data_IF_801231013939
#
_entry.id   IF_801231013939
#
_cell.length_a   1.000
_cell.length_b   1.000
_cell.length_c   1.000
_cell.angle_alpha   90.00
_cell.angle_beta   90.00
_cell.angle_gamma   90.00
#
_symmetry.space_group_name_H-M   'P 1'
#
loop_
_entity.id
_entity.type
_entity.pdbx_description
1 polymer ?
#
# COMPACT_ATOMS: atom_id res chain seq x y z
N UNK A 1 64.79 -79.19 -5.07
CA UNK A 1 63.48 -79.87 -5.42
C UNK A 1 62.71 -78.97 -5.11
N UNK A 2 62.07 -78.19 -5.92
CA UNK A 2 61.69 -78.06 -7.50
C UNK A 2 62.21 -76.45 -8.07
N UNK A 3 63.20 -76.52 -9.19
CA UNK A 3 62.55 -76.01 -10.59
C UNK A 3 62.31 -74.76 -11.06
N UNK A 4 64.01 -74.28 -11.74
CA UNK A 4 63.70 -73.35 -12.78
C UNK A 4 62.81 -72.69 -13.46
N UNK A 5 62.76 -71.53 -14.22
CA UNK A 5 62.68 -71.20 -16.00
C UNK A 5 61.93 -71.25 -16.25
N UNK A 6 61.97 -69.37 -16.91
CA UNK A 6 61.27 -69.34 -17.98
C UNK A 6 60.59 -67.73 -18.10
N UNK A 7 61.40 -67.09 -18.92
CA UNK A 7 61.01 -65.64 -19.23
C UNK A 7 60.20 -65.52 -20.68
N UNK A 8 58.69 -65.44 -20.24
CA UNK A 8 58.01 -64.90 -20.95
C UNK A 8 57.09 -63.14 -21.24
N UNK A 9 56.86 -62.49 -22.14
CA UNK A 9 56.83 -61.14 -22.22
C UNK A 9 55.62 -60.45 -21.56
N UNK A 10 54.92 -59.25 -21.49
CA UNK A 10 53.86 -58.50 -20.76
C UNK A 10 53.51 -58.44 -22.67
N UNK A 11 52.09 -58.83 -22.66
CA UNK A 11 51.61 -58.16 -24.14
C UNK A 11 50.25 -57.51 -23.10
N UNK A 12 49.39 -56.01 -22.82
CA UNK A 12 48.51 -56.30 -22.07
C UNK A 12 48.17 -54.58 -22.36
N UNK A 13 48.17 -53.57 -22.95
CA UNK A 13 48.03 -51.98 -23.42
C UNK A 13 46.53 -52.07 -22.93
N UNK A 14 46.59 -50.92 -21.54
CA UNK A 14 45.22 -49.71 -20.97
C UNK A 14 45.70 -48.75 -21.62
N UNK A 15 45.46 -48.00 -22.41
CA UNK A 15 45.14 -46.82 -22.74
C UNK A 15 44.64 -46.13 -21.56
N UNK A 16 45.70 -45.07 -21.00
CA UNK A 16 45.48 -44.13 -19.94
C UNK A 16 45.86 -43.19 -20.35
N UNK A 17 45.54 -41.76 -21.27
CA UNK A 17 46.01 -40.99 -21.85
C UNK A 17 46.01 -40.34 -20.45
N UNK A 18 47.34 -39.20 -20.31
CA UNK A 18 47.57 -38.33 -18.80
C UNK A 18 47.05 -37.28 -19.49
N UNK A 19 45.63 -36.90 -19.23
CA UNK A 19 45.18 -35.68 -19.32
C UNK A 19 46.13 -34.38 -18.62
N UNK A 20 46.39 -33.50 -19.47
CA UNK A 20 47.44 -32.78 -19.27
C UNK A 20 47.18 -31.76 -17.51
N UNK A 21 48.49 -31.47 -17.23
CA UNK A 21 47.73 -30.97 -15.47
C UNK A 21 47.59 -29.51 -15.75
N UNK A 22 47.33 -29.29 -17.26
CA UNK A 22 46.50 -27.98 -17.07
C UNK A 22 45.18 -27.82 -17.20
N UNK A 23 44.45 -28.91 -17.76
CA UNK A 23 42.96 -29.11 -17.48
C UNK A 23 42.45 -28.93 -16.13
N UNK A 24 43.38 -29.95 -15.07
CA UNK A 24 43.18 -30.06 -13.89
C UNK A 24 43.25 -28.46 -13.48
N UNK A 25 44.07 -27.82 -13.50
CA UNK A 25 43.96 -26.11 -12.91
C UNK A 25 43.03 -25.29 -13.47
N UNK A 26 42.83 -25.00 -15.05
CA UNK A 26 41.21 -24.67 -15.77
C UNK A 26 40.02 -25.09 -15.06
N UNK A 27 40.22 -26.72 -14.86
CA UNK A 27 38.86 -26.73 -13.83
C UNK A 27 39.07 -26.46 -12.31
N UNK A 28 39.68 -26.42 -11.65
CA UNK A 28 40.14 -25.47 -10.17
C UNK A 28 39.47 -24.48 -10.75
N UNK A 29 40.57 -23.64 -11.38
CA UNK A 29 39.73 -22.03 -11.64
C UNK A 29 38.37 -21.81 -11.80
N UNK A 30 37.87 -22.46 -12.95
CA UNK A 30 36.42 -22.42 -13.33
C UNK A 30 35.54 -23.30 -11.78
N UNK A 31 36.05 -24.17 -11.36
CA UNK A 31 35.11 -24.29 -9.98
C UNK A 31 35.09 -23.26 -8.90
N UNK A 32 36.63 -22.84 -9.13
CA UNK A 32 36.63 -21.66 -7.82
C UNK A 32 35.91 -20.76 -8.04
N UNK A 33 35.30 -19.68 -9.18
CA UNK A 33 34.71 -18.84 -9.73
C UNK A 33 33.37 -18.92 -10.01
N UNK A 34 33.20 -19.99 -10.27
CA UNK A 34 31.78 -20.96 -10.15
C UNK A 34 30.96 -20.88 -9.01
N UNK A 35 31.96 -21.88 -7.46
CA UNK A 35 31.42 -21.63 -6.83
C UNK A 35 31.43 -20.08 -5.86
N UNK A 36 32.35 -19.16 -6.15
CA UNK A 36 32.81 -17.68 -5.81
C UNK A 36 31.09 -17.04 -5.91
N UNK A 37 30.78 -17.17 -7.30
CA UNK A 37 29.81 -16.77 -8.06
C UNK A 37 28.18 -17.09 -7.40
N UNK A 38 28.62 -18.50 -7.29
CA UNK A 38 27.33 -19.25 -6.32
C UNK A 38 26.81 -18.59 -4.93
N UNK A 39 27.95 -18.77 -4.45
CA UNK A 39 28.18 -18.18 -2.83
C UNK A 39 28.02 -16.74 -2.97
N UNK A 40 28.87 -15.99 -3.88
CA UNK A 40 28.15 -14.50 -3.98
C UNK A 40 26.50 -14.08 -3.99
N UNK A 41 26.00 -14.94 -5.06
CA UNK A 41 24.54 -14.74 -6.03
C UNK A 41 23.68 -15.28 -4.39
N UNK A 42 24.22 -16.72 -3.46
CA UNK A 42 23.45 -16.57 -2.29
C UNK A 42 23.27 -15.89 -1.19
N UNK A 43 25.06 -14.94 -0.53
CA UNK A 43 25.09 -13.99 -0.33
C UNK A 43 23.94 -12.71 -0.42
N UNK A 44 23.82 -12.41 -1.78
CA UNK A 44 22.75 -11.56 -2.08
C UNK A 44 21.22 -12.42 -1.89
N UNK A 45 20.75 -13.12 -2.67
CA UNK A 45 20.11 -13.61 -1.94
C UNK A 45 19.16 -13.66 -0.69
N UNK A 46 20.58 -13.49 0.02
CA UNK A 46 19.92 -13.95 1.33
C UNK A 46 20.03 -12.27 1.91
N UNK A 47 20.51 -11.27 1.06
CA UNK A 47 20.39 -9.49 1.65
C UNK A 47 19.16 -9.25 1.43
N UNK A 48 18.76 -9.80 0.01
CA UNK A 48 18.04 -9.43 -0.76
C UNK A 48 16.62 -10.01 0.27
N UNK A 49 16.63 -11.25 0.46
CA UNK A 49 15.67 -11.55 1.00
C UNK A 49 15.72 -11.48 2.98
N UNK A 50 16.51 -10.92 3.23
CA UNK A 50 15.99 -9.86 4.53
C UNK A 50 15.42 -8.65 4.63
N UNK A 51 14.99 -8.41 3.37
CA UNK A 51 14.19 -7.02 3.21
C UNK A 51 12.79 -7.31 2.69
N UNK A 52 12.39 -9.06 2.81
CA UNK A 52 10.76 -8.83 2.76
C UNK A 52 10.34 -9.40 4.30
N UNK A 53 10.36 -8.40 5.32
CA UNK A 53 9.45 -8.24 6.22
C UNK A 53 8.10 -7.85 5.72
N UNK A 54 7.20 -9.04 5.60
CA UNK A 54 6.03 -8.79 4.86
C UNK A 54 5.17 -8.51 6.24
N UNK A 55 5.79 -6.90 6.60
CA UNK A 55 4.38 -6.10 7.77
C UNK A 55 2.74 -5.96 7.00
N UNK A 56 2.38 -7.09 8.00
CA UNK A 56 0.57 -7.39 7.08
C UNK A 56 0.20 -5.69 7.12
N UNK A 57 -0.18 -5.82 6.27
CA UNK A 57 -1.15 -4.32 5.65
C UNK A 57 -1.93 -3.38 6.93
N UNK A 58 -1.82 -2.00 7.36
CA UNK A 58 -2.43 -1.80 7.99
C UNK A 58 -3.57 -1.74 7.86
N UNK A 59 -4.20 -2.94 9.18
CA UNK A 59 -6.10 -2.23 9.10
C UNK A 59 -6.57 -1.43 9.54
N UNK A 60 -7.41 -0.39 8.99
CA UNK A 60 -8.16 0.70 9.17
C UNK A 60 -9.34 0.50 10.16
N UNK A 61 -9.34 -0.54 10.75
CA UNK A 61 -10.44 -1.14 12.34
C UNK A 61 -10.05 -0.28 13.45
N UNK A 62 -11.63 0.74 14.01
CA UNK A 62 -11.24 0.74 15.34
C UNK A 62 -11.10 -0.62 16.43
N UNK A 63 -11.14 -1.40 15.72
CA UNK A 63 -11.03 -2.93 16.71
C UNK A 63 -9.65 -3.47 17.09
N UNK A 64 -8.77 -2.82 16.48
CA UNK A 64 -7.49 -2.74 16.12
C UNK A 64 -6.80 -1.68 17.28
N UNK A 65 -6.84 -2.06 18.78
CA UNK A 65 -6.23 -1.14 19.52
C UNK A 65 -4.78 -0.80 18.96
N UNK A 66 -3.96 -1.39 18.49
CA UNK A 66 -2.57 -1.29 17.62
C UNK A 66 -2.33 0.10 16.75
N UNK A 67 -3.44 0.46 16.12
CA UNK A 67 -3.60 1.36 14.99
C UNK A 67 -3.11 2.49 15.61
N UNK A 68 -3.86 2.84 17.15
CA UNK A 68 -3.38 3.93 17.74
C UNK A 68 -1.79 4.16 18.10
N UNK A 69 -1.28 3.26 18.59
CA UNK A 69 0.16 2.97 18.77
C UNK A 69 1.04 3.68 17.14
N UNK A 70 0.69 3.27 16.43
CA UNK A 70 1.16 3.33 14.98
C UNK A 70 0.69 4.43 14.68
N UNK A 71 0.14 5.66 14.67
CA UNK A 71 -0.22 6.69 14.18
C UNK A 71 -0.16 7.93 15.35
N UNK A 72 0.61 8.99 14.94
CA UNK A 72 0.83 10.46 15.20
C UNK A 72 -1.19 11.10 15.20
N UNK A 73 -1.88 11.02 13.96
CA UNK A 73 -3.04 11.11 13.77
C UNK A 73 -3.47 10.13 13.50
N UNK A 74 -4.80 10.08 14.25
CA UNK A 74 -5.98 9.44 13.67
C UNK A 74 -7.06 9.78 13.93
N UNK A 75 -7.77 10.54 12.90
CA UNK A 75 -9.12 11.38 12.94
C UNK A 75 -9.90 10.47 12.12
N UNK A 76 -11.12 10.30 12.44
CA UNK A 76 -12.02 9.54 11.71
C UNK A 76 -13.45 10.10 12.40
N UNK A 77 -14.54 10.83 11.38
CA UNK A 77 -15.90 10.97 11.23
C UNK A 77 -16.73 10.37 9.99
N UNK A 78 -17.63 10.05 10.67
CA UNK A 78 -18.93 9.38 9.85
C UNK A 78 -19.92 10.31 10.29
N UNK A 79 -21.05 10.40 9.02
CA UNK A 79 -22.28 10.55 8.96
C UNK A 79 -23.45 9.57 8.70
N UNK A 80 -24.12 9.33 8.76
CA UNK A 80 -25.21 7.85 8.22
C UNK A 80 -26.47 8.83 8.31
N UNK A 81 -27.18 9.02 7.44
CA UNK A 81 -28.90 9.39 7.19
C UNK A 81 -29.57 8.22 7.35
N UNK A 82 -30.48 7.93 8.05
CA UNK A 82 -31.54 6.33 8.36
C UNK A 82 -30.38 5.53 8.54
N UNK A 83 -31.32 4.45 8.92
CA UNK A 83 -31.16 3.06 9.17
C UNK A 83 -30.79 1.66 8.29
N UNK A 84 -30.11 1.31 8.86
CA UNK A 84 -29.84 -0.33 7.45
C UNK A 84 -28.88 0.17 6.44
N UNK A 85 -28.63 -1.21 5.61
CA UNK A 85 -27.21 -1.26 4.75
C UNK A 85 -27.12 -0.55 3.72
N UNK A 86 -28.16 -0.29 3.45
CA UNK A 86 -28.88 1.12 2.30
C UNK A 86 -28.70 2.58 2.67
N UNK A 87 -28.60 2.74 3.60
CA UNK A 87 -28.32 4.27 3.89
C UNK A 87 -27.55 5.14 3.72
N UNK A 88 -27.57 6.09 3.69
CA UNK A 88 -26.61 7.25 2.96
C UNK A 88 -25.49 7.53 3.80
N UNK A 89 -24.21 7.08 3.36
CA UNK A 89 -22.98 7.40 4.80
C UNK A 89 -22.08 8.02 3.60
N UNK A 90 -21.03 8.74 4.67
CA UNK A 90 -19.98 9.96 3.93
C UNK A 90 -19.20 9.91 5.33
N UNK A 91 -17.66 9.20 4.72
CA UNK A 91 -16.80 9.12 5.76
C UNK A 91 -15.36 9.77 5.58
N UNK A 92 -15.12 10.17 6.52
CA UNK A 92 -13.70 11.02 6.98
C UNK A 92 -12.60 10.40 7.44
N UNK A 93 -11.63 10.28 6.83
CA UNK A 93 -10.71 9.72 7.29
C UNK A 93 -8.72 10.34 7.38
N UNK A 94 -7.97 11.07 8.76
CA UNK A 94 -7.37 11.66 8.39
C UNK A 94 -6.32 10.85 9.52
N UNK A 95 -5.08 10.15 7.92
CA UNK A 95 -3.78 9.39 9.12
C UNK A 95 -2.64 9.95 9.05
N UNK A 96 -2.19 10.25 10.13
CA UNK A 96 -0.57 10.70 10.13
C UNK A 96 0.11 9.74 10.83
N UNK A 97 1.06 8.64 10.15
CA UNK A 97 1.95 7.48 10.38
C UNK A 97 3.15 7.85 11.67
N UNK A 98 3.40 7.26 12.76
CA UNK A 98 4.69 7.72 13.32
C UNK A 98 5.93 6.76 12.55
N UNK A 99 7.02 7.94 12.61
CA UNK A 99 8.14 7.17 11.87
C UNK A 99 8.65 5.78 12.21
N UNK A 100 8.41 5.80 13.42
CA UNK A 100 8.63 4.24 14.02
C UNK A 100 8.11 3.11 13.80
N UNK A 101 6.30 3.31 12.56
CA UNK A 101 6.24 2.25 11.83
C UNK A 101 6.05 2.41 10.65
N UNK A 102 6.78 3.03 9.80
CA UNK A 102 7.10 3.34 8.38
C UNK A 102 6.96 1.95 7.55
N UNK A 103 7.80 0.98 7.89
CA UNK A 103 8.12 -0.36 7.82
C UNK A 103 6.80 -0.59 7.70
N UNK A 104 5.74 -0.61 9.15
CA UNK A 104 4.86 -1.80 9.16
C UNK A 104 3.80 -1.29 7.98
N UNK A 105 3.97 -0.26 7.39
CA UNK A 105 2.90 0.25 5.85
C UNK A 105 3.67 0.24 4.62
N UNK A 106 4.55 -0.66 4.53
CA UNK A 106 4.91 -0.60 3.32
C UNK A 106 4.17 -1.62 2.37
N UNK A 107 3.77 -2.56 3.29
CA UNK A 107 2.39 -3.57 2.46
C UNK A 107 1.14 -2.68 2.06
N UNK A 108 0.72 -1.56 2.81
CA UNK A 108 -0.26 -0.49 2.37
C UNK A 108 -1.43 -0.62 2.90
N UNK A 109 -2.58 -0.36 2.76
CA UNK A 109 -3.91 -0.03 3.85
C UNK A 109 -4.44 -1.16 3.82
N UNK A 110 -5.16 -1.67 4.66
CA UNK A 110 -6.58 -3.07 4.65
C UNK A 110 -7.41 -2.02 5.69
N UNK A 111 -8.96 -1.90 4.87
CA UNK A 111 -10.18 -1.99 5.94
C UNK A 111 -10.36 -3.17 6.08
N UNK A 112 -10.95 -3.34 7.08
CA UNK A 112 -12.02 -4.60 7.52
C UNK A 112 -13.55 -4.73 7.11
N UNK A 113 -13.28 -5.54 5.85
CA UNK A 113 -14.83 -5.63 5.30
C UNK A 113 -15.80 -6.37 6.15
N UNK A 114 -16.78 -6.48 5.39
CA UNK A 114 -17.93 -7.38 6.43
C UNK A 114 -17.57 -8.67 6.18
N UNK A 115 -17.45 -9.73 7.56
CA UNK A 115 -16.94 -11.08 7.86
C UNK A 115 -15.42 -10.95 8.19
N UNK A 116 -15.20 -9.96 8.45
CA UNK A 116 -13.72 -10.38 9.09
C UNK A 116 -12.53 -9.96 8.33
N UNK A 117 -13.06 -10.37 6.61
CA UNK A 117 -11.53 -10.27 6.00
C UNK A 117 -10.88 -8.89 5.44
N UNK A 118 -10.06 -8.80 5.60
CA UNK A 118 -9.21 -7.22 5.27
C UNK A 118 -9.46 -6.95 3.62
N UNK A 119 -9.85 -5.96 3.64
CA UNK A 119 -9.75 -5.39 2.12
C UNK A 119 -8.46 -4.75 1.96
N UNK A 120 -7.39 -5.27 1.19
CA UNK A 120 -6.71 -4.47 0.93
C UNK A 120 -6.76 -3.63 0.17
N UNK A 121 -5.88 -2.35 0.50
CA UNK A 121 -6.12 -1.12 -0.35
C UNK A 121 -4.69 -1.09 -1.44
N UNK A 122 -4.63 -2.18 -2.48
CA UNK A 122 -3.05 -2.15 -2.99
C UNK A 122 -2.97 -1.18 -3.79
N UNK A 123 -4.01 0.00 -4.20
CA UNK A 123 -3.52 1.25 -4.70
C UNK A 123 -2.76 2.35 -4.17
N UNK A 124 -3.01 2.14 -2.44
CA UNK A 124 -2.25 3.06 -1.35
C UNK A 124 -0.99 2.61 -1.30
N UNK A 125 -0.10 2.51 -2.55
CA UNK A 125 1.44 2.24 -1.93
C UNK A 125 2.04 3.35 -1.96
N UNK A 126 3.17 2.75 -1.14
CA UNK A 126 4.29 3.80 -1.04
C UNK A 126 5.82 3.10 -1.69
N UNK A 127 6.32 4.09 -2.58
CA UNK A 127 7.48 3.41 -3.23
C UNK A 127 8.61 3.24 -2.61
N UNK A 128 9.55 2.76 -2.82
CA UNK A 128 10.90 2.24 -1.62
C UNK A 128 12.10 3.53 -1.44
N UNK A 129 11.54 4.27 -2.33
CA UNK A 129 12.14 5.35 -1.83
C UNK A 129 11.40 7.00 -1.34
N UNK A 130 10.32 6.50 -0.85
CA UNK A 130 9.34 7.18 -0.30
C UNK A 130 8.66 6.95 1.33
N UNK A 131 8.35 8.24 1.75
CA UNK A 131 8.23 7.39 3.33
C UNK A 131 6.87 8.29 3.59
N UNK A 132 5.52 7.27 4.32
CA UNK A 132 4.76 8.14 3.80
C UNK A 132 4.50 9.07 4.94
N UNK A 133 3.80 10.27 4.79
CA UNK A 133 3.89 11.41 5.70
C UNK A 133 2.35 11.86 6.30
N UNK A 134 1.09 11.74 5.55
CA UNK A 134 -0.38 11.47 5.54
C UNK A 134 -1.03 10.64 4.74
N UNK A 135 -2.00 10.20 4.96
CA UNK A 135 -3.51 10.08 4.45
C UNK A 135 -4.70 10.74 4.69
N UNK A 136 -4.86 11.11 3.73
CA UNK A 136 -6.49 11.77 3.75
C UNK A 136 -7.62 11.47 2.85
N UNK A 137 -8.54 11.24 3.64
CA UNK A 137 -9.89 10.57 2.21
C UNK A 137 -11.05 10.90 2.78
N UNK A 138 -11.90 10.71 1.72
CA UNK A 138 -13.77 10.65 1.57
C UNK A 138 -13.92 9.44 0.86
N UNK A 139 -15.26 9.04 1.19
CA UNK A 139 -15.88 7.53 0.84
C UNK A 139 -17.22 7.64 1.12
N UNK A 140 -18.25 6.92 0.69
CA UNK A 140 -19.45 6.67 1.16
C UNK A 140 -19.72 4.93 1.73
N UNK A 141 -18.30 4.33 1.75
CA UNK A 141 -18.02 3.03 1.60
C UNK A 141 -18.98 2.21 0.77
N UNK A 142 -19.29 3.39 -0.09
CA UNK A 142 -20.17 1.87 -1.11
C UNK A 142 -19.53 1.83 -2.73
N UNK A 143 -19.96 3.23 -3.03
CA UNK A 143 -19.79 4.32 -4.61
C UNK A 143 -18.28 4.15 -5.06
N UNK A 144 -17.72 4.99 -3.79
CA UNK A 144 -17.02 5.62 -4.13
C UNK A 144 -15.56 6.34 -2.90
N UNK A 145 -15.32 6.47 -3.70
CA UNK A 145 -13.71 7.32 -2.83
C UNK A 145 -12.78 8.21 -3.51
N UNK A 146 -12.34 9.05 -2.46
CA UNK A 146 -11.41 9.91 -2.76
C UNK A 146 -10.30 9.55 -2.11
N UNK A 147 -8.62 9.81 -2.03
CA UNK A 147 -8.29 9.60 -1.08
C UNK A 147 -6.42 10.35 -1.49
N UNK A 148 -5.54 11.24 -0.59
CA UNK A 148 -4.65 12.10 -0.82
C UNK A 148 -3.61 11.55 -0.30
N UNK A 149 -2.42 11.13 -0.56
CA UNK A 149 -1.07 10.25 0.18
C UNK A 149 -0.32 12.07 0.19
N UNK A 150 0.22 11.80 1.03
CA UNK A 150 1.47 12.63 1.57
C UNK A 150 2.20 11.71 1.87
N UNK A 151 3.71 12.09 0.53
CA UNK A 151 4.94 11.03 0.87
C UNK A 151 6.06 12.39 0.68
N UNK A 152 6.93 11.57 1.76
CA UNK A 152 8.11 12.53 2.04
C UNK A 152 9.10 11.34 0.67
N UNK A 153 9.92 12.13 -0.13
CA UNK A 153 10.97 11.53 -1.18
C UNK A 153 11.97 11.73 -0.34
N UNK A 154 13.01 10.88 -0.32
CA UNK A 154 14.26 11.31 0.47
C UNK A 154 15.85 11.92 -0.67
N UNK A 155 15.29 11.59 -2.00
CA UNK A 155 16.03 12.08 -3.06
C UNK A 155 15.93 13.82 -2.91
N UNK A 156 14.86 14.15 -3.31
CA UNK A 156 14.40 15.13 -3.52
C UNK A 156 14.47 16.17 -2.02
N UNK A 157 14.34 15.19 -1.30
CA UNK A 157 14.22 16.09 0.11
C UNK A 157 12.67 17.09 0.34
N UNK A 158 11.34 16.63 -0.46
CA UNK A 158 10.23 17.53 -0.98
C UNK A 158 9.24 16.65 -0.32
N UNK A 159 8.24 16.86 0.03
CA UNK A 159 7.10 16.47 0.23
C UNK A 159 6.32 16.17 -1.10
N UNK A 160 5.41 15.44 -1.56
CA UNK A 160 4.92 15.49 -2.71
C UNK A 160 3.49 14.45 -2.41
N UNK A 161 2.76 14.57 -3.15
CA UNK A 161 1.23 14.41 -3.03
C UNK A 161 0.79 13.14 -4.37
N UNK A 162 -0.03 12.44 -3.95
CA UNK A 162 -0.33 11.62 -4.74
C UNK A 162 -2.19 11.82 -4.60
N UNK A 163 -3.17 11.85 -5.33
CA UNK A 163 -4.45 11.81 -5.60
C UNK A 163 -5.35 10.78 -6.36
N UNK A 164 -5.81 9.75 -5.53
CA UNK A 164 -6.45 8.78 -6.04
C UNK A 164 -7.91 8.81 -5.98
N UNK A 165 -8.96 8.76 -7.00
CA UNK A 165 -10.22 8.90 -7.22
C UNK A 165 -10.77 6.99 -7.78
N UNK A 166 -11.18 6.65 -6.92
CA UNK A 166 -12.00 4.85 -7.29
C UNK A 166 -13.43 5.18 -6.98
N UNK A 167 -14.68 4.53 -8.21
CA UNK A 167 -15.41 4.29 -8.10
C UNK A 167 -15.75 2.74 -7.98
N UNK A 168 -17.00 2.31 -7.82
CA UNK A 168 -17.19 0.76 -7.64
C UNK A 168 -17.45 0.16 -9.04
N UNK A 169 -16.93 -0.82 -9.14
CA UNK A 169 -16.51 -1.85 -10.74
C UNK A 169 -15.84 -0.91 -11.37
N UNK A 170 -14.91 -0.21 -11.43
CA UNK A 170 -13.65 0.67 -12.70
C UNK A 170 -12.31 0.60 -11.62
N UNK A 171 -11.47 0.53 -12.20
CA UNK A 171 -10.21 0.64 -11.69
C UNK A 171 -10.12 1.96 -11.20
N UNK A 172 -9.20 1.92 -9.76
CA UNK A 172 -8.68 3.23 -9.49
C UNK A 172 -7.89 3.86 -10.44
N UNK A 173 -8.44 5.33 -10.07
CA UNK A 173 -7.46 6.52 -11.07
C UNK A 173 -6.65 7.45 -9.94
N UNK A 174 -5.71 7.61 -10.83
CA UNK A 174 -4.31 8.82 -10.37
C UNK A 174 -4.71 10.12 -10.84
N UNK A 175 -4.79 11.02 -9.99
CA UNK A 175 -5.09 12.22 -10.32
C UNK A 175 -4.24 13.27 -10.31
N UNK A 176 -4.04 14.34 -11.44
CA UNK A 176 -2.90 14.84 -11.32
C UNK A 176 -2.36 16.05 -10.51
N UNK A 177 -4.06 16.42 -10.21
CA UNK A 177 -3.76 17.99 -8.95
C UNK A 177 -4.65 18.16 -8.17
N UNK A 178 -4.12 18.86 -6.84
CA UNK A 178 -5.57 18.65 -5.92
C UNK A 178 -6.81 19.14 -6.23
N UNK A 179 -6.90 19.95 -7.19
CA UNK A 179 -7.99 20.42 -7.81
C UNK A 179 -9.22 19.60 -8.62
N UNK A 180 -8.22 18.37 -9.27
CA UNK A 180 -9.03 17.49 -9.81
C UNK A 180 -9.84 16.41 -8.93
N UNK A 181 -9.22 16.33 -7.72
CA UNK A 181 -9.69 14.96 -6.97
C UNK A 181 -10.62 15.98 -6.07
N UNK A 182 -10.67 17.46 -5.77
CA UNK A 182 -11.55 18.37 -5.17
C UNK A 182 -12.85 18.57 -6.02
N UNK A 183 -12.93 18.45 -7.62
CA UNK A 183 -13.39 18.49 -8.43
C UNK A 183 -14.59 17.13 -8.04
N UNK A 184 -13.84 15.79 -8.15
CA UNK A 184 -14.09 14.41 -8.34
C UNK A 184 -14.94 14.37 -6.89
N UNK A 185 -14.60 14.85 -5.80
CA UNK A 185 -15.36 14.32 -4.71
C UNK A 185 -16.39 15.57 -4.61
N UNK A 186 -16.41 16.37 -5.40
CA UNK A 186 -17.35 17.60 -5.17
C UNK A 186 -18.78 17.00 -6.30
N UNK A 187 -18.05 16.66 -7.44
CA UNK A 187 -19.50 15.92 -8.57
C UNK A 187 -19.78 14.74 -7.29
N UNK A 188 -19.18 13.72 -6.50
CA UNK A 188 -19.65 12.93 -6.36
C UNK A 188 -20.85 12.64 -4.90
N UNK A 189 -20.39 13.80 -4.49
CA UNK A 189 -21.35 14.61 -3.16
C UNK A 189 -22.33 15.27 -3.43
N UNK A 190 -22.13 16.62 -4.90
CA UNK A 190 -23.64 16.79 -4.87
C UNK A 190 -24.07 16.76 -6.16
N UNK A 191 -23.44 16.22 -7.09
CA UNK A 191 -24.54 16.26 -8.03
C UNK A 191 -24.68 14.09 -8.42
N UNK A 192 -24.04 13.53 -8.41
CA UNK A 192 -24.36 12.19 -8.30
C UNK A 192 -25.31 11.34 -7.13
N UNK A 193 -24.60 11.77 -5.99
CA UNK A 193 -24.97 10.88 -4.34
C UNK A 193 -26.40 12.50 -4.08
N UNK A 194 -26.14 13.38 -4.48
CA UNK A 194 -26.59 14.43 -3.70
C UNK A 194 -26.74 14.56 -1.88
N UNK A 195 -25.41 14.33 -1.40
CA UNK A 195 -25.21 14.32 -0.40
C UNK A 195 -24.52 15.58 0.50
N UNK A 196 -25.12 16.70 -0.07
CA UNK A 196 -24.32 17.71 0.64
C UNK A 196 -24.37 18.05 1.70
N UNK A 197 -25.89 17.80 2.29
CA UNK A 197 -26.62 17.58 3.90
C UNK A 197 -25.54 17.00 4.45
N UNK A 198 -24.73 16.09 3.91
CA UNK A 198 -24.06 14.82 5.04
C UNK A 198 -22.51 15.24 5.15
N UNK A 199 -22.17 16.04 4.22
CA UNK A 199 -20.75 16.89 4.35
C UNK A 199 -20.93 17.92 5.26
N UNK A 200 -21.96 18.55 4.85
CA UNK A 200 -22.40 19.82 6.17
C UNK A 200 -22.50 19.22 7.69
N UNK A 201 -23.16 18.22 7.72
CA UNK A 201 -22.97 17.15 9.16
C UNK A 201 -21.60 16.84 9.27
N UNK A 202 -20.73 16.11 8.46
CA UNK A 202 -19.39 16.32 8.76
C UNK A 202 -18.68 17.64 9.24
N UNK A 203 -18.30 18.16 8.49
CA UNK A 203 -18.45 20.04 9.08
C UNK A 203 -18.49 19.84 10.35
N UNK A 204 -20.24 19.81 10.63
CA UNK A 204 -20.12 20.00 12.33
C UNK A 204 -19.85 19.07 13.22
N UNK A 205 -19.75 17.99 12.55
CA UNK A 205 -18.59 17.05 13.84
C UNK A 205 -17.22 16.91 13.85
N UNK A 206 -16.62 17.91 13.50
CA UNK A 206 -15.63 18.42 12.70
C UNK A 206 -14.34 17.77 12.00
N UNK A 207 -14.21 18.56 10.87
CA UNK A 207 -12.67 17.69 10.17
C UNK A 207 -11.75 18.55 10.09
N UNK A 208 -10.48 17.82 9.82
CA UNK A 208 -9.16 18.42 10.40
C UNK A 208 -9.09 19.99 9.48
N UNK A 209 -8.19 20.34 9.39
CA UNK A 209 -8.14 21.90 9.28
C UNK A 209 -6.90 21.77 7.34
N UNK A 210 -7.17 20.96 6.57
CA UNK A 210 -6.42 20.53 5.82
C UNK A 210 -6.78 21.23 4.65
N UNK A 211 -5.56 21.88 3.57
CA UNK A 211 -5.83 22.02 2.10
C UNK A 211 -7.36 21.53 0.87
N UNK A 212 -7.09 20.50 1.63
CA UNK A 212 -8.23 19.46 0.73
C UNK A 212 -9.20 19.81 1.45
N UNK A 213 -9.83 19.83 2.99
CA UNK A 213 -11.21 20.02 3.44
C UNK A 213 -11.73 21.31 3.10
N UNK A 214 -10.73 22.38 3.17
CA UNK A 214 -11.21 23.30 3.00
C UNK A 214 -11.55 23.77 1.37
N UNK A 215 -10.86 23.62 0.51
CA UNK A 215 -10.98 23.83 -1.22
C UNK A 215 -12.25 22.98 -1.06
N UNK A 216 -12.72 21.64 -0.43
CA UNK A 216 -13.80 21.06 -0.98
C UNK A 216 -14.77 22.01 -0.20
N UNK A 217 -14.83 22.28 0.88
CA UNK A 217 -15.92 23.01 1.45
C UNK A 217 -15.99 23.82 1.16
N UNK A 218 -15.76 25.04 0.61
CA UNK A 218 -15.63 26.06 -0.17
C UNK A 218 -16.40 26.07 -2.18
N UNK A 219 -15.84 24.84 -2.36
CA UNK A 219 -16.53 24.43 -3.47
C UNK A 219 -17.84 24.01 -3.02
N UNK A 220 -18.57 23.63 -1.87
CA UNK A 220 -19.72 23.14 -1.45
C UNK A 220 -20.64 24.05 -0.84
N UNK A 221 -19.84 25.15 -0.69
CA UNK A 221 -20.49 25.99 0.15
C UNK A 221 -22.10 26.74 -0.41
N UNK A 222 -22.07 26.67 -1.67
CA UNK A 222 -23.35 26.97 -2.56
C UNK A 222 -24.61 25.74 -2.13
N UNK A 223 -23.90 24.96 -2.17
CA UNK A 223 -25.26 23.71 -1.79
C UNK A 223 -25.03 23.88 -0.41
N UNK A 224 -24.11 23.77 0.07
CA UNK A 224 -24.54 23.87 1.74
C UNK A 224 -25.56 25.12 2.39
N UNK A 225 -25.65 26.05 1.43
CA UNK A 225 -26.54 27.32 1.79
C UNK A 225 -27.98 26.63 1.75
N UNK A 226 -28.13 26.21 0.19
CA UNK A 226 -29.41 25.64 0.05
C UNK A 226 -30.01 24.05 0.26
N UNK A 227 -28.83 23.81 1.12
CA UNK A 227 -29.53 22.09 1.45
C UNK A 227 -29.24 22.04 2.92
N UNK A 228 -28.41 23.21 3.94
CA UNK A 228 -28.26 23.65 5.29
C UNK A 228 -29.60 23.34 5.97
N UNK A 229 -29.36 21.86 6.94
CA UNK A 229 -30.00 21.00 7.54
C UNK A 229 -31.71 20.87 6.87
N UNK A 230 -31.57 19.87 6.08
CA UNK A 230 -32.41 18.41 5.91
C UNK A 230 -33.07 18.25 8.11
N UNK A 231 -32.28 18.66 8.40
CA UNK A 231 -32.81 18.07 9.74
C UNK A 231 -33.85 19.06 10.74
N UNK A 232 -34.11 20.03 9.76
CA UNK A 232 -35.01 20.56 10.44
C UNK A 232 -36.74 20.63 10.07
N UNK A 233 -36.54 19.84 9.43
CA UNK A 233 -37.96 19.13 8.81
C UNK A 233 -38.57 18.45 9.94
N UNK A 234 -38.75 18.55 11.19
CA UNK A 234 -39.87 17.86 12.00
C UNK A 234 -40.84 17.87 11.07
N UNK A 235 -40.98 15.59 10.97
CA UNK A 235 -41.85 15.57 10.62
C UNK A 235 -43.39 16.31 11.02
N UNK A 236 -44.00 16.65 10.17
CA UNK A 236 -45.50 17.29 10.54
C UNK A 236 -46.35 15.68 11.02
N UNK A 237 -46.41 16.18 12.56
CA UNK A 237 -47.18 14.97 13.00
C UNK A 237 -48.74 14.54 12.38
N UNK A 238 -49.12 13.45 11.79
CA UNK A 238 -50.50 12.62 11.40
C UNK A 238 -51.16 13.50 12.26
#
# INVERSE_FOLDING_TARGET
MFWDNGLVYPLGTSIGSPLPGWFYFFVLDVACVLISLIKRNTLFAAFLALETAFGAPMELSERVFDLRQKLTVFHHVGVTDGDGFMAPRLRFAHLVPRDSYQGSIADGFACAALGNKLKHHKFLFVDSDETLVEVLGFSDCKNWFVALLGVWTHYSSTRHYKFYSGLKGKKVRVLGTLEELVDFAYFQIHYVHNQAYLFGRLVKKGLTSHVLTHKLHARLAPALETYGDRTNKTPDPP
#
